data_IF_751064989001
#
_entry.id   IF_751064989001
#
_cell.length_a   1.000
_cell.length_b   1.000
_cell.length_c   1.000
_cell.angle_alpha   90.00
_cell.angle_beta   90.00
_cell.angle_gamma   90.00
#
_symmetry.space_group_name_H-M   'P 1'
#
loop_
_entity.id
_entity.type
_entity.pdbx_description
1 polymer ?
#
# COMPACT_ATOMS: atom_id res chain seq x y z
N UNK A 1 11.40 30.30 -72.34
CA UNK A 1 11.86 31.21 -73.85
C UNK A 1 13.14 32.21 -73.01
N UNK A 2 13.64 32.23 -74.07
CA UNK A 2 15.54 32.90 -73.39
C UNK A 2 16.10 31.95 -73.25
N UNK A 3 16.98 31.32 -74.39
CA UNK A 3 18.22 31.70 -75.36
C UNK A 3 19.39 31.07 -74.51
N UNK A 4 20.09 30.19 -74.91
CA UNK A 4 20.86 29.84 -76.18
C UNK A 4 21.63 30.86 -76.01
N UNK A 5 23.16 30.49 -75.86
CA UNK A 5 24.48 30.94 -76.43
C UNK A 5 25.27 30.13 -76.11
N UNK A 6 25.79 29.19 -77.33
CA UNK A 6 26.99 28.60 -77.10
C UNK A 6 28.32 29.66 -78.18
N UNK A 7 28.85 29.70 -78.50
CA UNK A 7 30.07 28.59 -78.92
C UNK A 7 31.78 29.04 -78.37
N UNK A 8 32.78 28.06 -79.39
CA UNK A 8 33.53 27.74 -79.44
C UNK A 8 35.06 28.21 -78.42
N UNK A 9 36.00 27.93 -78.16
CA UNK A 9 37.04 26.41 -79.44
C UNK A 9 38.61 27.03 -78.83
N UNK A 10 39.01 25.76 -79.40
CA UNK A 10 40.43 25.73 -78.24
C UNK A 10 41.82 26.67 -78.89
N UNK A 11 42.83 26.77 -78.15
CA UNK A 11 43.70 25.90 -78.85
C UNK A 11 44.76 25.43 -77.76
N UNK A 12 44.86 24.24 -77.93
CA UNK A 12 45.82 23.03 -76.76
C UNK A 12 47.61 23.89 -77.28
N UNK A 13 48.30 24.16 -76.20
CA UNK A 13 50.01 23.51 -76.79
C UNK A 13 50.49 22.31 -75.72
N UNK A 14 51.36 21.58 -76.24
CA UNK A 14 52.02 20.33 -75.50
C UNK A 14 53.15 20.87 -74.74
N UNK A 15 53.47 20.31 -73.79
CA UNK A 15 54.62 20.12 -73.10
C UNK A 15 54.66 19.40 -71.55
N UNK A 16 55.24 17.96 -71.86
CA UNK A 16 55.26 17.03 -70.81
C UNK A 16 57.00 17.83 -70.47
N UNK A 17 57.80 17.26 -69.50
CA UNK A 17 57.60 16.22 -68.31
C UNK A 17 58.19 16.68 -66.73
N UNK A 18 58.02 16.00 -65.79
CA UNK A 18 58.96 16.29 -64.71
C UNK A 18 58.69 17.24 -63.93
N UNK A 19 58.13 16.96 -62.71
CA UNK A 19 58.42 16.44 -61.48
C UNK A 19 57.55 15.78 -60.35
N UNK A 20 58.44 15.04 -59.92
CA UNK A 20 58.19 14.11 -58.90
C UNK A 20 58.82 14.69 -57.50
N UNK A 21 58.10 14.54 -56.57
CA UNK A 21 58.43 15.03 -55.39
C UNK A 21 57.79 16.86 -54.67
N UNK A 22 57.12 17.13 -53.57
CA UNK A 22 56.94 15.92 -52.68
C UNK A 22 55.75 16.18 -51.83
N UNK A 23 54.93 14.62 -51.55
CA UNK A 23 53.80 14.97 -50.89
C UNK A 23 54.73 14.67 -49.31
N UNK A 24 54.26 15.67 -48.54
CA UNK A 24 55.77 16.40 -47.27
C UNK A 24 54.36 16.33 -46.47
N UNK A 25 54.38 15.25 -45.90
CA UNK A 25 54.04 14.75 -44.34
C UNK A 25 53.11 15.82 -43.68
N UNK A 26 52.21 15.60 -44.16
CA UNK A 26 50.72 16.39 -42.64
C UNK A 26 50.18 15.07 -42.55
N UNK A 27 50.49 14.11 -42.63
CA UNK A 27 49.56 13.16 -41.94
C UNK A 27 49.50 12.22 -40.19
N UNK A 28 50.19 12.81 -39.51
CA UNK A 28 50.50 12.61 -38.03
C UNK A 28 49.70 13.26 -37.34
N UNK A 29 49.83 14.54 -37.35
CA UNK A 29 48.67 15.34 -36.38
C UNK A 29 47.39 15.11 -36.57
N UNK A 30 47.04 15.15 -37.97
CA UNK A 30 44.86 15.06 -37.93
C UNK A 30 44.81 13.26 -37.33
N UNK A 31 45.62 12.50 -37.55
CA UNK A 31 45.10 10.84 -36.49
C UNK A 31 45.15 11.20 -35.32
N UNK A 32 46.29 11.70 -34.72
CA UNK A 32 46.30 11.95 -33.19
C UNK A 32 45.46 12.62 -32.59
N UNK A 33 44.92 13.91 -33.54
CA UNK A 33 44.09 14.76 -32.90
C UNK A 33 42.45 13.85 -33.31
N UNK A 34 41.96 13.28 -34.01
CA UNK A 34 40.81 12.50 -34.62
C UNK A 34 40.90 11.30 -33.38
N UNK A 35 42.06 10.09 -33.16
CA UNK A 35 41.66 9.17 -32.51
C UNK A 35 41.35 9.88 -30.51
N UNK A 36 42.10 11.01 -30.18
CA UNK A 36 41.91 11.80 -28.91
C UNK A 36 40.62 12.46 -28.69
N UNK A 37 39.72 13.04 -30.01
CA UNK A 37 38.26 13.43 -29.94
C UNK A 37 37.28 11.98 -29.88
N UNK A 38 37.59 10.95 -30.69
CA UNK A 38 37.37 9.75 -30.51
C UNK A 38 36.94 8.98 -29.16
N UNK A 39 38.25 9.25 -28.55
CA UNK A 39 38.60 8.84 -27.54
C UNK A 39 37.88 9.30 -26.00
N UNK A 40 37.65 10.60 -26.46
CA UNK A 40 37.11 11.65 -25.14
C UNK A 40 36.16 11.39 -25.63
N UNK A 41 34.90 11.47 -26.46
CA UNK A 41 33.23 11.29 -26.64
C UNK A 41 33.03 9.76 -26.03
N UNK A 42 33.76 8.84 -26.58
CA UNK A 42 33.44 7.59 -26.04
C UNK A 42 33.16 7.11 -24.71
N UNK A 43 34.46 8.10 -23.58
CA UNK A 43 34.68 7.92 -22.28
C UNK A 43 33.56 8.80 -21.93
N UNK A 44 32.97 10.09 -22.49
CA UNK A 44 31.69 10.50 -22.12
C UNK A 44 30.18 9.88 -22.21
N UNK A 45 30.58 9.18 -23.29
CA UNK A 45 28.99 8.15 -23.32
C UNK A 45 28.98 7.24 -22.78
N UNK A 46 29.90 6.77 -22.14
CA UNK A 46 30.48 5.49 -21.26
C UNK A 46 29.94 6.08 -19.69
N UNK A 47 30.79 7.46 -19.48
CA UNK A 47 30.22 8.28 -18.35
C UNK A 47 29.05 8.40 -18.04
N UNK A 48 27.98 9.09 -19.20
CA UNK A 48 26.99 9.14 -18.77
C UNK A 48 25.49 8.13 -19.12
N UNK A 49 26.22 6.99 -19.43
CA UNK A 49 25.59 5.42 -19.25
C UNK A 49 25.45 4.91 -17.93
N UNK A 50 27.04 4.89 -17.04
CA UNK A 50 26.90 4.61 -16.11
C UNK A 50 26.22 5.97 -14.96
N UNK A 51 26.44 6.39 -14.76
CA UNK A 51 26.10 7.96 -14.05
C UNK A 51 24.36 7.66 -14.29
N UNK A 52 24.06 7.38 -15.63
CA UNK A 52 22.14 7.33 -15.36
C UNK A 52 21.53 5.80 -14.64
N UNK A 53 22.36 4.96 -15.30
CA UNK A 53 22.17 3.36 -14.12
C UNK A 53 22.41 3.19 -12.94
N UNK A 54 23.38 3.83 -12.19
CA UNK A 54 23.56 4.58 -11.14
C UNK A 54 22.09 4.75 -10.27
N UNK A 55 22.14 5.97 -10.76
CA UNK A 55 21.05 7.33 -10.32
C UNK A 55 19.26 6.42 -10.45
N UNK A 56 19.08 5.82 -11.04
CA UNK A 56 18.03 4.69 -11.62
C UNK A 56 18.28 3.20 -10.62
N UNK A 57 19.32 3.25 -10.15
CA UNK A 57 19.19 2.11 -8.84
C UNK A 57 19.55 2.22 -7.84
N UNK A 58 19.66 3.36 -7.31
CA UNK A 58 19.23 4.69 -5.91
C UNK A 58 17.81 4.56 -6.14
N UNK A 59 17.67 5.45 -7.20
CA UNK A 59 15.79 5.65 -7.11
C UNK A 59 15.03 4.38 -7.07
N UNK A 60 15.22 3.47 -7.66
CA UNK A 60 14.25 1.97 -7.11
C UNK A 60 14.56 1.61 -5.80
N UNK A 61 15.91 1.35 -5.09
CA UNK A 61 15.87 1.16 -3.79
C UNK A 61 15.34 2.34 -2.54
N UNK A 62 15.02 3.71 -2.95
CA UNK A 62 14.46 5.11 -2.47
C UNK A 62 13.01 4.87 -2.40
N UNK A 63 12.96 4.05 -3.47
CA UNK A 63 10.92 3.63 -3.85
C UNK A 63 10.68 2.48 -3.49
N UNK A 64 11.37 1.70 -3.24
CA UNK A 64 10.96 0.31 -3.12
C UNK A 64 10.58 0.23 -1.06
N UNK A 65 11.78 1.06 -0.08
CA UNK A 65 11.72 1.87 0.93
C UNK A 65 10.62 2.05 1.32
N UNK A 66 9.93 3.25 0.23
CA UNK A 66 8.87 4.24 0.75
C UNK A 66 7.62 2.66 0.35
N UNK A 67 7.70 2.41 -0.68
CA UNK A 67 6.50 1.07 -0.46
C UNK A 67 6.37 0.09 0.66
N UNK A 68 7.68 -0.49 0.79
CA UNK A 68 7.34 -1.05 2.12
C UNK A 68 6.84 -0.54 3.31
N UNK A 69 7.42 0.85 3.69
CA UNK A 69 6.99 1.61 4.31
C UNK A 69 5.31 2.06 4.21
N UNK A 70 5.09 2.30 3.72
CA UNK A 70 3.78 2.95 3.22
C UNK A 70 3.10 0.92 3.61
N UNK A 71 3.23 0.32 3.06
CA UNK A 71 2.77 -1.22 3.14
C UNK A 71 2.70 -1.68 4.58
N UNK A 72 3.63 -1.30 5.35
CA UNK A 72 3.47 -1.64 7.00
C UNK A 72 2.42 -0.16 7.43
N UNK A 73 2.55 0.73 7.40
CA UNK A 73 1.53 1.75 7.75
C UNK A 73 0.26 1.09 7.72
N UNK A 74 0.09 0.79 6.50
CA UNK A 74 -1.39 0.03 6.07
C UNK A 74 -1.61 -0.75 6.80
N UNK A 75 -1.13 -1.87 6.63
CA UNK A 75 -1.48 -2.92 7.47
C UNK A 75 -1.31 -2.59 9.03
N UNK A 76 -0.67 -1.56 9.71
CA UNK A 76 -0.85 -1.58 11.08
C UNK A 76 -2.19 -0.23 11.44
N UNK A 77 -2.92 0.53 10.50
CA UNK A 77 -3.84 1.38 10.58
C UNK A 77 -4.69 0.53 10.06
N UNK A 78 -4.75 -0.38 9.47
CA UNK A 78 -5.88 -1.69 9.17
C UNK A 78 -6.23 -2.53 10.56
N UNK A 79 -5.04 -2.89 11.06
CA UNK A 79 -5.40 -3.48 12.22
C UNK A 79 -6.29 -3.00 13.29
N UNK A 80 -5.42 -1.91 13.39
CA UNK A 80 -6.25 -0.49 14.57
C UNK A 80 -7.63 -0.43 14.15
N UNK A 81 -7.89 -0.05 12.99
CA UNK A 81 -9.14 0.10 12.56
C UNK A 81 -10.06 -1.03 13.02
N UNK A 82 -9.47 -2.34 12.66
CA UNK A 82 -9.93 -3.68 13.23
C UNK A 82 -10.44 -3.92 14.71
N UNK A 83 -9.57 -3.31 15.68
CA UNK A 83 -9.51 -3.98 16.64
C UNK A 83 -10.46 -2.85 17.14
N UNK A 84 -10.58 -1.08 16.88
CA UNK A 84 -11.41 -0.32 17.08
C UNK A 84 -12.69 -0.69 16.67
N UNK A 85 -13.02 -1.08 15.59
CA UNK A 85 -14.70 -2.02 15.27
C UNK A 85 -14.67 -3.07 16.19
N UNK A 86 -14.05 -3.87 16.32
CA UNK A 86 -14.41 -5.24 17.48
C UNK A 86 -14.75 -4.47 18.78
N UNK A 87 -13.89 -2.93 19.55
CA UNK A 87 -14.19 -2.51 20.46
C UNK A 87 -15.77 -2.30 20.77
N UNK A 88 -15.47 -1.29 19.46
CA UNK A 88 -17.25 -0.91 19.26
C UNK A 88 -18.47 -1.76 19.74
N UNK A 89 -18.34 -2.67 19.05
CA UNK A 89 -19.01 -4.17 18.59
C UNK A 89 -19.21 -4.62 20.31
N UNK A 90 -18.51 -5.10 20.65
CA UNK A 90 -18.57 -5.11 22.43
C UNK A 90 -19.31 -4.10 23.46
N UNK A 91 -18.56 -2.94 23.33
CA UNK A 91 -19.65 -1.97 23.98
C UNK A 91 -20.73 -2.06 23.43
N UNK A 92 -21.40 -2.05 22.09
CA UNK A 92 -22.66 -2.00 21.96
C UNK A 92 -23.33 -3.33 22.38
N UNK A 93 -22.60 -4.48 22.56
CA UNK A 93 -23.46 -5.60 23.17
C UNK A 93 -23.62 -5.47 24.79
N UNK A 94 -22.88 -4.58 24.89
CA UNK A 94 -22.71 -4.78 26.61
C UNK A 94 -24.19 -3.62 26.95
N UNK A 95 -24.24 -2.54 26.25
CA UNK A 95 -25.21 -1.42 26.24
C UNK A 95 -26.50 -2.41 25.67
N UNK A 96 -26.63 -3.43 25.12
CA UNK A 96 -27.90 -3.98 25.03
C UNK A 96 -28.18 -4.84 26.10
N UNK A 97 -26.70 -5.87 27.03
CA UNK A 97 -27.38 -6.14 27.67
C UNK A 97 -28.03 -5.17 29.02
N UNK A 98 -27.40 -4.42 29.01
CA UNK A 98 -27.52 -3.24 30.12
C UNK A 98 -29.06 -2.61 30.53
N UNK A 99 -29.64 -3.03 29.17
CA UNK A 99 -31.29 -2.20 28.26
C UNK A 99 -32.18 -2.98 28.50
N UNK A 100 -31.34 -4.88 28.46
CA UNK A 100 -32.08 -5.66 28.78
C UNK A 100 -32.81 -5.48 30.06
N UNK A 101 -31.51 -5.78 31.18
CA UNK A 101 -31.85 -5.59 32.72
C UNK A 101 -32.89 -4.45 32.81
N UNK A 102 -32.99 -3.40 32.56
CA UNK A 102 -34.05 -2.07 32.13
C UNK A 102 -35.32 -2.35 32.08
N UNK A 103 -34.88 -3.32 30.48
CA UNK A 103 -36.75 -3.81 30.28
C UNK A 103 -37.23 -4.86 31.35
N UNK A 104 -36.38 -5.53 31.92
CA UNK A 104 -36.66 -6.66 32.49
C UNK A 104 -36.95 -6.16 34.16
N UNK A 105 -36.34 -5.04 34.58
CA UNK A 105 -37.20 -4.28 35.67
C UNK A 105 -38.40 -3.63 35.46
N UNK A 106 -38.57 -3.19 34.27
CA UNK A 106 -39.64 -2.68 33.65
C UNK A 106 -40.85 -4.04 33.67
N UNK A 107 -40.49 -4.92 33.96
CA UNK A 107 -41.77 -6.29 33.45
C UNK A 107 -42.12 -6.13 31.94
N UNK A 108 -41.04 -5.92 31.01
CA UNK A 108 -41.24 -5.95 29.85
C UNK A 108 -40.38 -7.02 28.78
N UNK A 109 -40.65 -8.25 29.45
CA UNK A 109 -39.77 -9.48 28.94
C UNK A 109 -39.83 -9.71 27.37
N UNK A 110 -40.87 -9.06 27.06
CA UNK A 110 -40.48 -8.93 25.26
C UNK A 110 -39.40 -8.24 24.65
N UNK A 111 -39.48 -6.95 25.41
CA UNK A 111 -38.31 -5.91 24.83
C UNK A 111 -36.97 -6.38 25.42
N UNK A 112 -36.58 -7.05 26.80
CA UNK A 112 -35.86 -7.67 27.06
C UNK A 112 -35.32 -8.86 26.34
N UNK A 113 -35.84 -9.42 26.26
CA UNK A 113 -35.63 -10.87 24.79
C UNK A 113 -35.16 -10.13 23.51
N UNK A 114 -35.68 -9.15 23.31
CA UNK A 114 -35.56 -8.54 21.57
C UNK A 114 -34.13 -7.57 21.77
N UNK A 115 -33.51 -7.32 23.07
CA UNK A 115 -32.77 -7.16 23.29
C UNK A 115 -31.09 -7.53 22.99
N UNK A 116 -31.57 -9.33 24.23
CA UNK A 116 -30.98 -10.40 24.25
C UNK A 116 -30.65 -10.70 22.55
N UNK A 117 -31.60 -10.67 21.81
CA UNK A 117 -31.29 -11.65 20.37
C UNK A 117 -30.41 -10.64 19.69
N UNK A 118 -30.76 -9.25 19.77
CA UNK A 118 -29.64 -8.49 19.00
C UNK A 118 -28.45 -8.08 19.88
N UNK A 119 -27.99 -8.34 21.06
CA UNK A 119 -26.94 -8.58 21.32
C UNK A 119 -26.22 -9.90 20.97
N UNK A 120 -26.89 -10.73 21.23
CA UNK A 120 -26.39 -12.27 19.99
C UNK A 120 -26.17 -11.77 18.54
N UNK A 121 -26.77 -11.22 17.87
CA UNK A 121 -26.74 -11.08 16.39
C UNK A 121 -25.40 -10.56 16.18
N UNK A 122 -25.64 -9.19 17.30
CA UNK A 122 -24.19 -8.13 17.14
C UNK A 122 -22.64 -8.55 17.57
N UNK A 123 -23.10 -10.09 18.32
CA UNK A 123 -21.26 -10.51 19.11
C UNK A 123 -21.76 -11.98 18.36
N UNK A 124 -22.18 -12.34 17.22
CA UNK A 124 -21.90 -13.48 16.43
C UNK A 124 -20.63 -13.27 15.56
N UNK A 125 -20.94 -12.18 14.86
CA UNK A 125 -19.89 -11.59 13.64
C UNK A 125 -18.80 -11.60 14.47
N UNK A 126 -18.10 -11.26 15.11
CA UNK A 126 -16.88 -10.71 16.02
C UNK A 126 -16.10 -11.97 16.31
N UNK A 127 -15.21 -12.12 15.28
CA UNK A 127 -14.33 -13.37 15.05
C UNK A 127 -13.17 -12.52 15.62
N UNK A 128 -12.58 -12.29 16.31
CA UNK A 128 -11.93 -11.59 17.28
C UNK A 128 -10.36 -12.59 17.36
N UNK A 129 -9.37 -11.81 16.83
CA UNK A 129 -8.10 -12.23 17.22
C UNK A 129 -8.29 -12.56 18.96
N UNK A 130 -9.18 -11.79 19.87
CA UNK A 130 -9.01 -12.47 21.16
C UNK A 130 -10.23 -13.80 21.62
N UNK A 131 -9.98 -14.54 20.50
CA UNK A 131 -10.15 -16.15 20.47
C UNK A 131 -10.31 -16.79 21.64
N UNK A 132 -10.86 -16.18 22.58
CA UNK A 132 -10.73 -16.86 24.23
C UNK A 132 -12.02 -17.47 24.45
N UNK A 133 -11.16 -18.51 25.35
CA UNK A 133 -12.63 -19.41 25.70
C UNK A 133 -13.48 -18.63 26.01
N UNK A 134 -13.50 -17.46 26.61
CA UNK A 134 -14.30 -16.59 26.91
C UNK A 134 -15.17 -16.43 26.52
N UNK A 135 -15.07 -15.26 25.16
CA UNK A 135 -15.58 -14.99 24.19
C UNK A 135 -16.80 -16.25 23.64
N UNK A 136 -16.04 -17.13 23.28
CA UNK A 136 -17.08 -18.09 22.79
C UNK A 136 -17.86 -18.40 23.85
N UNK A 137 -17.68 -18.56 25.22
CA UNK A 137 -18.66 -19.03 26.77
C UNK A 137 -19.75 -18.23 26.67
N UNK A 138 -19.48 -16.78 26.64
CA UNK A 138 -20.37 -15.30 26.78
C UNK A 138 -21.13 -15.86 25.12
N UNK A 139 -20.96 -15.68 24.06
CA UNK A 139 -21.31 -16.16 22.96
C UNK A 139 -22.40 -17.61 23.08
N UNK A 140 -22.11 -18.39 23.67
CA UNK A 140 -23.15 -19.57 23.76
C UNK A 140 -23.69 -19.48 24.87
N UNK A 141 -23.28 -18.67 25.61
CA UNK A 141 -24.52 -18.28 26.91
C UNK A 141 -25.39 -17.33 26.51
N UNK A 142 -25.31 -16.01 25.70
CA UNK A 142 -26.54 -15.49 25.37
C UNK A 142 -27.05 -16.16 24.32
N UNK A 143 -26.47 -16.72 23.37
CA UNK A 143 -27.40 -17.10 21.98
C UNK A 143 -28.55 -18.42 22.49
N UNK A 144 -28.57 -19.11 24.26
CA UNK A 144 -29.17 -20.23 24.39
C UNK A 144 -30.15 -18.91 25.51
N UNK A 145 -29.87 -17.92 25.86
CA UNK A 145 -30.60 -17.30 27.43
C UNK A 145 -31.61 -17.23 27.44
N UNK A 146 -32.44 -17.36 27.47
CA UNK A 146 -34.18 -16.46 27.23
C UNK A 146 -34.74 -16.28 28.54
N UNK A 147 -35.54 -14.79 28.60
CA UNK A 147 -35.94 -14.38 29.92
C UNK A 147 -37.40 -14.64 29.61
N UNK A 148 -37.69 -15.81 30.76
CA UNK A 148 -38.94 -15.54 31.11
C UNK A 148 -39.81 -15.04 32.48
N UNK A 149 -41.04 -15.21 32.33
CA UNK A 149 -41.97 -14.36 33.44
C UNK A 149 -41.65 -15.37 34.31
N UNK A 150 -42.04 -17.05 34.59
CA UNK A 150 -41.63 -17.68 35.86
C UNK A 150 -40.59 -17.90 36.72
N UNK A 151 -39.56 -17.44 36.31
CA UNK A 151 -38.11 -17.60 36.63
C UNK A 151 -37.95 -16.58 37.47
N UNK A 152 -37.61 -16.47 38.75
CA UNK A 152 -37.17 -14.73 39.47
C UNK A 152 -36.71 -13.84 38.69
N UNK A 153 -37.08 -12.79 38.80
CA UNK A 153 -36.43 -11.71 37.81
C UNK A 153 -35.23 -11.22 38.41
N UNK A 154 -34.65 -11.16 39.66
CA UNK A 154 -33.36 -10.97 40.57
C UNK A 154 -32.60 -11.57 40.33
N UNK A 155 -32.90 -13.50 39.84
CA UNK A 155 -31.79 -14.39 39.38
C UNK A 155 -31.04 -14.17 38.07
N UNK A 156 -31.80 -13.50 37.23
CA UNK A 156 -32.07 -13.24 35.29
C UNK A 156 -31.25 -12.22 35.67
N UNK A 157 -31.91 -11.17 36.42
CA UNK A 157 -30.91 -9.94 36.28
C UNK A 157 -29.37 -9.86 36.72
N UNK A 158 -29.02 -10.68 37.65
CA UNK A 158 -27.68 -11.03 38.09
C UNK A 158 -26.82 -11.83 36.89
N UNK A 159 -27.56 -12.59 36.18
CA UNK A 159 -27.37 -13.31 35.37
C UNK A 159 -26.94 -12.18 33.87
N UNK A 160 -27.36 -11.52 33.59
CA UNK A 160 -27.49 -10.54 32.48
C UNK A 160 -26.37 -9.26 33.00
N UNK A 161 -26.28 -9.16 33.89
CA UNK A 161 -25.27 -8.13 34.60
C UNK A 161 -23.61 -8.73 34.97
N UNK A 162 -23.56 -9.79 35.03
CA UNK A 162 -22.55 -10.76 35.07
C UNK A 162 -22.16 -10.82 33.48
N UNK A 163 -23.02 -11.18 32.57
CA UNK A 163 -22.04 -11.50 31.27
C UNK A 163 -21.84 -10.26 30.82
N UNK A 164 -22.65 -9.22 31.00
CA UNK A 164 -21.61 -7.57 30.60
C UNK A 164 -20.70 -7.40 31.34
N UNK A 165 -20.57 -7.79 32.71
CA UNK A 165 -19.14 -7.22 33.55
C UNK A 165 -18.48 -8.58 32.52
N UNK A 166 -17.98 -9.67 32.35
CA UNK A 166 -17.63 -10.72 31.21
C UNK A 166 -16.76 -9.92 30.32
N UNK A 167 -17.99 -9.55 29.81
CA UNK A 167 -18.17 -8.47 28.32
C UNK A 167 -16.79 -7.29 28.36
N UNK A 168 -17.06 -6.80 29.41
CA UNK A 168 -16.23 -5.25 29.97
C UNK A 168 -15.02 -5.97 30.14
N UNK A 169 -14.69 -7.40 30.86
CA UNK A 169 -13.44 -7.53 30.87
C UNK A 169 -12.52 -7.81 29.70
N UNK A 170 -13.47 -8.27 28.43
CA UNK A 170 -12.73 -8.85 27.20
C UNK A 170 -12.36 -7.16 26.50
N UNK A 171 -12.50 -6.28 26.92
CA UNK A 171 -12.61 -5.02 26.34
C UNK A 171 -11.43 -4.66 26.51
N UNK A 172 -10.29 -4.67 25.32
CA UNK A 172 -9.16 -4.47 25.64
C UNK A 172 -8.83 -2.80 26.46
N UNK A 173 -8.09 -2.17 27.76
CA UNK A 173 -7.38 -1.61 27.86
C UNK A 173 -6.50 -0.60 27.02
N UNK A 174 -6.54 0.72 26.98
CA UNK A 174 -5.85 1.22 26.19
C UNK A 174 -3.92 1.49 26.62
#
# INVERSE_FOLDING_TARGET
>A
MIIVCEPMNEPKPTATPQDAEAVHSSGSHWLLKTKLVTGAIAILVISGAAGYGIGRWQNQQLIRQQAEAYEMERETLTTELAAMATRSQLIEVRLLLLTSVDALEQRNFGAANTHLRRASETLDPIESSLDSEELAAVKQELSTLEINYTINPAEQRNLLVNLSDRLEALIPEI
#
